data_IF_008625313333
#
_entry.id   IF_008625313333
#
_cell.length_a   1.000
_cell.length_b   1.000
_cell.length_c   1.000
_cell.angle_alpha   90.00
_cell.angle_beta   90.00
_cell.angle_gamma   90.00
#
_symmetry.space_group_name_H-M   'P 1'
#
loop_
_entity.id
_entity.type
_entity.pdbx_description
1 polymer ?
#
# COMPACT_ATOMS: atom_id res chain seq x y z
N UNK A 1 -18.38 22.36 -0.55
CA UNK A 1 -17.84 20.93 -1.77
C UNK A 1 -16.42 21.45 -1.74
N UNK A 2 -15.71 22.48 -1.61
CA UNK A 2 -14.36 22.77 -1.64
C UNK A 2 -13.88 22.68 -0.57
N UNK A 3 -14.74 23.61 0.37
CA UNK A 3 -14.09 23.77 2.19
C UNK A 3 -14.19 22.36 2.74
N UNK A 4 -14.77 21.04 2.17
CA UNK A 4 -14.92 19.81 2.64
C UNK A 4 -13.08 19.35 1.99
N UNK A 5 -13.04 19.41 0.95
CA UNK A 5 -11.91 18.90 0.13
C UNK A 5 -10.60 19.10 0.90
N UNK A 6 -10.62 20.78 1.42
CA UNK A 6 -9.67 21.17 2.44
C UNK A 6 -9.13 20.86 3.70
N UNK A 7 -10.46 20.55 3.97
CA UNK A 7 -10.60 20.44 5.71
C UNK A 7 -10.12 18.45 5.96
N UNK A 8 -10.34 17.69 4.71
CA UNK A 8 -9.60 16.43 4.68
C UNK A 8 -8.29 16.20 4.36
N UNK A 9 -7.36 17.49 3.55
CA UNK A 9 -6.45 17.46 2.97
C UNK A 9 -5.19 18.10 4.13
N UNK A 10 -4.28 16.90 4.07
CA UNK A 10 -3.03 17.81 4.98
C UNK A 10 -1.97 17.81 4.49
N UNK A 11 -1.18 18.38 5.05
CA UNK A 11 0.35 18.20 4.57
C UNK A 11 0.83 18.78 3.37
N UNK A 12 1.11 18.09 2.61
CA UNK A 12 1.79 18.51 1.13
C UNK A 12 0.72 18.36 0.27
N UNK A 13 -0.03 17.80 0.47
CA UNK A 13 -1.92 17.73 0.23
C UNK A 13 -2.35 19.35 -0.42
N UNK A 14 -2.41 20.11 0.97
CA UNK A 14 -2.95 20.90 1.79
C UNK A 14 -2.01 21.64 0.58
N UNK A 15 -0.54 22.14 1.09
CA UNK A 15 -0.02 22.85 0.29
C UNK A 15 -0.48 22.90 -0.97
N UNK A 16 -0.45 22.05 -1.91
CA UNK A 16 -0.87 22.16 -3.36
C UNK A 16 -1.97 23.15 -3.85
N UNK A 17 -3.44 22.99 -3.06
CA UNK A 17 -4.35 23.45 -3.01
C UNK A 17 -4.70 24.75 -2.40
N UNK A 18 -3.52 25.08 -1.37
CA UNK A 18 -3.98 26.30 -0.98
C UNK A 18 -3.72 27.81 -1.29
N UNK A 19 -2.93 27.65 -2.69
CA UNK A 19 -3.04 29.43 -3.35
C UNK A 19 -4.62 29.49 -4.48
N UNK A 20 -5.12 28.11 -4.40
CA UNK A 20 -6.24 28.34 -4.77
C UNK A 20 -7.65 28.65 -4.01
N UNK A 21 -8.39 29.66 -5.02
CA UNK A 21 -9.84 30.40 -4.38
C UNK A 21 -10.57 29.10 -4.31
N UNK A 22 -11.23 29.62 -2.87
CA UNK A 22 -12.81 28.53 -2.79
C UNK A 22 -13.62 28.65 -3.62
N UNK A 23 -13.87 28.57 -4.99
CA UNK A 23 -14.50 28.30 -6.18
C UNK A 23 -15.01 27.05 -6.41
N UNK A 24 -16.39 27.26 -7.05
CA UNK A 24 -16.85 25.77 -7.54
C UNK A 24 -15.77 25.49 -8.22
N UNK A 25 -15.66 25.88 -9.49
CA UNK A 25 -14.41 25.36 -10.56
C UNK A 25 -12.73 25.38 -9.75
N UNK A 26 -12.50 25.86 -9.10
CA UNK A 26 -11.46 25.44 -8.15
C UNK A 26 -11.09 23.88 -7.44
N UNK A 27 -12.40 23.64 -7.31
CA UNK A 27 -12.90 22.13 -6.71
C UNK A 27 -12.01 21.01 -7.98
N UNK A 28 -12.58 20.87 -9.35
CA UNK A 28 -12.23 20.40 -10.69
C UNK A 28 -10.59 20.49 -10.51
N UNK A 29 -10.45 21.96 -10.52
CA UNK A 29 -8.53 22.26 -10.38
C UNK A 29 -7.55 21.42 -9.32
N UNK A 30 -8.31 21.35 -8.45
CA UNK A 30 -7.89 20.70 -6.81
C UNK A 30 -7.62 19.54 -6.93
N UNK A 31 -8.64 19.11 -7.99
CA UNK A 31 -8.62 17.34 -8.15
C UNK A 31 -7.31 16.98 -9.26
N UNK A 32 -7.57 17.69 -9.84
CA UNK A 32 -6.67 17.28 -11.41
C UNK A 32 -4.77 17.59 -10.55
N UNK A 33 -4.85 18.82 -9.87
CA UNK A 33 -3.62 18.81 -9.27
C UNK A 33 -2.66 17.92 -8.28
N UNK A 34 -3.89 17.48 -7.40
CA UNK A 34 -3.55 16.35 -6.70
C UNK A 34 -3.16 14.97 -7.32
N UNK A 35 -3.79 14.85 -8.26
CA UNK A 35 -4.00 13.85 -9.40
C UNK A 35 -2.30 13.38 -10.34
N UNK A 36 -2.66 14.79 -11.18
CA UNK A 36 -1.15 14.82 -11.63
C UNK A 36 0.15 14.90 -10.20
N UNK A 37 0.15 15.07 -8.84
CA UNK A 37 1.12 15.43 -8.25
C UNK A 37 1.25 13.64 -7.53
N UNK A 38 0.01 13.44 -6.78
CA UNK A 38 0.09 12.03 -5.60
C UNK A 38 -0.61 10.74 -6.83
N UNK A 39 -1.20 11.18 -7.57
CA UNK A 39 -1.87 9.93 -8.74
C UNK A 39 -1.47 9.01 -9.55
N UNK A 40 0.04 9.06 -9.62
CA UNK A 40 0.96 8.56 -10.51
C UNK A 40 0.74 6.60 -10.15
N UNK A 41 -0.05 6.32 -10.61
CA UNK A 41 -0.11 4.82 -10.27
C UNK A 41 1.06 4.12 -10.12
N UNK A 42 1.77 4.40 -11.15
CA UNK A 42 2.72 3.32 -11.71
C UNK A 42 4.07 3.55 -10.05
N UNK A 43 4.17 4.81 -9.55
CA UNK A 43 4.75 5.53 -8.22
C UNK A 43 3.97 4.56 -6.93
N UNK A 44 2.65 4.89 -7.23
CA UNK A 44 1.83 3.99 -5.92
C UNK A 44 1.94 2.51 -5.77
N UNK A 45 1.95 1.81 -7.14
CA UNK A 45 2.12 0.51 -7.49
C UNK A 45 3.48 -0.18 -7.13
N UNK A 46 4.53 0.51 -7.15
CA UNK A 46 6.29 0.54 -6.92
C UNK A 46 6.22 0.71 -5.23
N UNK A 47 5.67 1.37 -4.57
CA UNK A 47 5.44 1.95 -3.15
C UNK A 47 5.23 0.45 -2.54
N UNK A 48 3.95 -0.12 -2.70
CA UNK A 48 3.32 -0.91 -2.12
C UNK A 48 3.91 -2.57 -2.80
N UNK A 49 4.82 -2.59 -3.69
CA UNK A 49 5.74 -3.42 -3.94
C UNK A 49 6.52 -3.36 -2.84
N UNK A 50 7.55 -1.97 -2.89
CA UNK A 50 8.28 -1.98 -2.40
C UNK A 50 8.33 -2.01 -0.89
N UNK A 51 6.99 -2.02 -0.02
CA UNK A 51 6.60 -2.73 1.08
C UNK A 51 6.46 -3.46 1.61
N UNK A 52 5.80 -4.75 0.34
CA UNK A 52 5.71 -5.71 0.16
C UNK A 52 7.44 -6.41 0.80
N UNK A 53 8.50 -5.83 0.04
CA UNK A 53 9.73 -6.32 -0.17
C UNK A 53 10.50 -6.03 1.44
N UNK A 54 10.26 -4.92 1.97
CA UNK A 54 10.55 -4.75 3.69
C UNK A 54 9.60 -5.50 4.42
N UNK A 55 9.45 -6.37 4.29
CA UNK A 55 8.16 -7.15 5.58
C UNK A 55 9.22 -7.49 6.13
N UNK A 56 8.86 -7.12 7.92
CA UNK A 56 9.64 -7.59 9.15
C UNK A 56 10.05 -9.65 8.87
N UNK A 57 11.24 -9.37 8.94
CA UNK A 57 11.51 -11.12 9.11
C UNK A 57 10.82 -11.68 10.74
N UNK A 58 10.04 -12.81 10.63
CA UNK A 58 8.88 -13.26 12.11
C UNK A 58 10.44 -14.28 12.76
N UNK A 59 10.74 -14.31 13.86
CA UNK A 59 11.99 -14.78 13.72
C UNK A 59 11.62 -15.70 14.49
N UNK A 60 10.51 -16.22 15.31
CA UNK A 60 10.04 -17.42 16.27
C UNK A 60 8.37 -17.61 15.58
N UNK A 61 8.45 -18.63 15.07
CA UNK A 61 6.69 -19.20 15.80
C UNK A 61 5.91 -18.77 16.67
N UNK A 62 6.83 -18.38 17.78
CA UNK A 62 5.46 -18.45 19.01
C UNK A 62 5.74 -16.88 18.77
N UNK A 63 6.14 -15.94 18.23
CA UNK A 63 5.48 -14.77 17.94
C UNK A 63 4.38 -14.39 17.08
N UNK A 64 3.28 -14.87 17.79
CA UNK A 64 2.08 -14.31 17.20
C UNK A 64 1.35 -13.13 16.81
N UNK A 65 2.11 -12.13 17.52
CA UNK A 65 2.35 -10.80 17.07
C UNK A 65 2.81 -10.79 16.00
N UNK A 66 3.78 -11.00 15.83
CA UNK A 66 4.93 -10.57 14.72
C UNK A 66 4.17 -11.32 13.29
N UNK A 67 3.84 -12.54 13.43
CA UNK A 67 2.79 -13.26 12.25
C UNK A 67 1.51 -12.64 11.95
N UNK A 68 0.74 -12.13 12.90
CA UNK A 68 -0.23 -11.26 12.41
C UNK A 68 -0.16 -10.01 11.92
N UNK A 69 1.08 -9.33 12.61
CA UNK A 69 1.68 -8.01 11.81
C UNK A 69 1.96 -8.54 10.52
N UNK A 70 2.69 -9.17 10.31
CA UNK A 70 3.45 -10.00 8.78
C UNK A 70 1.85 -10.05 8.06
N UNK A 71 0.67 -10.54 8.11
CA UNK A 71 -0.54 -11.05 7.39
C UNK A 71 -0.89 -9.46 7.47
N UNK A 72 -1.05 -8.79 8.26
CA UNK A 72 -2.14 -7.86 8.17
C UNK A 72 -1.29 -6.16 7.09
N UNK A 73 0.02 -6.57 7.27
CA UNK A 73 0.85 -5.75 6.41
C UNK A 73 0.72 -6.46 4.61
N UNK A 74 0.87 -7.32 4.62
CA UNK A 74 0.56 -8.18 3.15
C UNK A 74 -0.82 -7.91 2.56
N UNK A 75 -2.08 -8.55 3.84
CA UNK A 75 -2.98 -7.95 3.58
C UNK A 75 -3.69 -6.34 2.71
N UNK A 76 -2.82 -5.41 3.67
CA UNK A 76 -3.10 -3.80 3.62
C UNK A 76 -2.60 -3.78 1.94
N UNK A 77 -1.24 -4.08 1.57
CA UNK A 77 -0.72 -3.85 0.40
C UNK A 77 -1.19 -4.52 -0.84
N UNK A 78 -2.03 -5.84 -0.06
CA UNK A 78 -2.45 -6.43 -1.56
C UNK A 78 -3.79 -5.33 -1.78
N UNK A 79 -4.60 -5.37 -1.08
CA UNK A 79 -5.57 -4.83 -1.42
C UNK A 79 -5.67 -3.24 -1.54
N UNK A 80 -4.26 -2.51 -1.39
CA UNK A 80 -4.15 -1.62 -1.87
C UNK A 80 -3.66 -1.58 -3.96
N UNK A 81 -3.28 -2.79 -4.05
CA UNK A 81 -2.68 -2.60 -5.43
C UNK A 81 -3.91 -3.14 -5.96
N UNK A 82 -4.68 -3.96 -5.81
CA UNK A 82 -6.25 -4.15 -5.81
C UNK A 82 -6.98 -3.12 -6.73
N UNK A 83 -6.78 -2.31 -5.77
CA UNK A 83 -7.97 -0.92 -5.99
C UNK A 83 -6.64 0.11 -6.87
N UNK A 84 -5.75 -0.21 -7.29
CA UNK A 84 -4.86 0.54 -8.49
C UNK A 84 -5.14 -0.59 -10.07
N UNK A 85 -6.02 -1.79 -9.81
CA UNK A 85 -6.09 -2.95 -10.77
C UNK A 85 -5.06 -3.56 -10.94
N UNK A 86 -3.90 -3.51 -10.15
CA UNK A 86 -3.14 -4.39 -10.64
C UNK A 86 -3.42 -6.24 -10.03
N UNK A 87 -3.03 -7.07 -10.96
CA UNK A 87 -3.25 -8.62 -10.94
C UNK A 87 -2.38 -8.87 -9.64
N UNK A 88 -3.27 -9.58 -8.99
CA UNK A 88 -2.25 -10.28 -7.95
C UNK A 88 -1.23 -11.55 -8.93
N UNK A 89 -1.96 -11.89 -10.17
CA UNK A 89 -0.58 -12.63 -11.08
C UNK A 89 1.01 -11.85 -11.05
N UNK A 90 0.89 -10.64 -11.52
CA UNK A 90 1.76 -9.80 -11.37
C UNK A 90 2.81 -9.82 -10.10
N UNK A 91 2.46 -10.43 -9.31
CA UNK A 91 3.63 -10.19 -8.00
C UNK A 91 3.50 -11.52 -7.42
N UNK A 92 2.80 -12.52 -7.70
CA UNK A 92 2.31 -13.12 -6.52
C UNK A 92 3.63 -14.27 -6.40
N UNK A 93 4.54 -14.45 -7.48
CA UNK A 93 5.60 -15.12 -7.34
C UNK A 93 6.17 -14.13 -6.68
N UNK A 94 6.97 -12.90 -6.81
CA UNK A 94 7.81 -12.53 -5.76
C UNK A 94 7.13 -12.38 -4.45
N UNK A 95 6.36 -12.50 -4.13
CA UNK A 95 5.69 -12.64 -2.57
C UNK A 95 5.35 -13.82 -2.26
N UNK A 96 5.47 -15.03 -3.04
CA UNK A 96 6.00 -16.31 -2.63
C UNK A 96 7.34 -16.32 -1.96
N UNK A 97 8.61 -15.87 -2.90
CA UNK A 97 9.82 -15.95 -2.55
C UNK A 97 10.00 -14.87 -1.27
N UNK A 98 9.22 -13.93 -0.94
CA UNK A 98 9.22 -13.03 -0.04
C UNK A 98 8.90 -13.57 1.55
N UNK A 99 7.66 -14.19 1.38
CA UNK A 99 7.55 -14.80 2.68
C UNK A 99 7.90 -16.06 3.17
N UNK A 100 8.67 -16.62 1.83
CA UNK A 100 9.65 -18.14 1.90
C UNK A 100 10.54 -17.28 2.67
N UNK A 101 11.37 -16.29 2.32
CA UNK A 101 12.74 -16.13 3.18
C UNK A 101 12.30 -15.06 4.10
N UNK A 102 11.07 -14.85 4.76
CA UNK A 102 11.01 -13.84 5.49
C UNK A 102 10.04 -14.75 7.15
N UNK A 103 8.76 -15.85 6.90
CA UNK A 103 8.86 -16.90 7.75
C UNK A 103 9.74 -17.67 8.24
N UNK A 104 9.48 -18.21 9.68
CA UNK A 104 10.48 -19.20 10.52
C UNK A 104 10.03 -20.92 9.33
N UNK A 105 11.47 -21.09 9.12
CA UNK A 105 11.41 -22.49 8.86
C UNK A 105 10.51 -23.55 9.22
N UNK A 106 10.10 -23.89 9.93
CA UNK A 106 9.34 -24.33 10.84
C UNK A 106 7.67 -24.30 10.05
N UNK A 107 7.34 -23.19 9.93
CA UNK A 107 5.73 -23.13 9.27
C UNK A 107 5.78 -22.56 7.85
N UNK A 108 7.24 -23.08 7.22
CA UNK A 108 7.31 -23.09 5.57
C UNK A 108 7.36 -24.36 5.38
N UNK A 109 8.54 -25.03 6.29
CA UNK A 109 8.53 -26.82 6.32
C UNK A 109 6.87 -27.18 6.02
N UNK A 110 5.69 -26.70 6.95
CA UNK A 110 4.51 -27.21 6.87
C UNK A 110 3.55 -26.86 5.73
N UNK A 111 3.78 -25.61 5.22
CA UNK A 111 3.48 -25.61 4.08
C UNK A 111 3.95 -26.24 2.73
N UNK A 112 4.90 -27.05 2.72
CA UNK A 112 5.12 -27.77 1.72
C UNK A 112 4.95 -29.20 2.26
N UNK A 113 4.39 -29.86 3.12
CA UNK A 113 4.07 -30.78 3.34
C UNK A 113 2.27 -31.01 3.15
N UNK A 114 1.71 -29.76 2.86
CA UNK A 114 0.32 -30.22 3.24
C UNK A 114 -0.07 -29.94 1.69
N UNK A 115 0.51 -29.70 0.76
CA UNK A 115 0.79 -29.65 -0.84
C UNK A 115 0.95 -30.93 -1.34
#
# INVERSE_FOLDING_TARGET
MFQYLRSLLVGPAASIISGLQATAACYEDAVEMLTERFGDKQRIELEYLGRLCKLPAVKSERDVQGLRNVYDHVQTNIRGLGSLGVSTDTYAAMLLDILLTRLPSHIVVEYYHIK
#
